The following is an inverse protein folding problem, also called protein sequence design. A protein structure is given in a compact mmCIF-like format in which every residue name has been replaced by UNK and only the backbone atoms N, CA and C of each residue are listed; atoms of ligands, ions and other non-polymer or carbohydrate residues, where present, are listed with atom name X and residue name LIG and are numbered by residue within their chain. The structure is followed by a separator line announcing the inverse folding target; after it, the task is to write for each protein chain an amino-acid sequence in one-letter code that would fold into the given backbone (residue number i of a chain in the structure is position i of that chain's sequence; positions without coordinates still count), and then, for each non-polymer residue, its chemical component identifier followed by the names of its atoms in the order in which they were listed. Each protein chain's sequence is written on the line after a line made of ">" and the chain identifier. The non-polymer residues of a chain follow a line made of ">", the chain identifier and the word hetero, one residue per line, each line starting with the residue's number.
data_IF_651990323290
#
_entry.id   IF_651990323290
#
_cell.length_a   1.000
_cell.length_b   1.000
_cell.length_c   1.000
_cell.angle_alpha   90.00
_cell.angle_beta   90.00
_cell.angle_gamma   90.00
#
_symmetry.space_group_name_H-M   'P 1'
#
loop_
_entity.id
_entity.type
_entity.pdbx_description
1 polymer ?
#
# COMPACT_ATOMS: atom_id res chain seq x y z
N UNK A 1 1.99 -5.64 15.35
CA UNK A 1 2.55 -5.93 13.78
C UNK A 1 4.25 -5.93 14.60
N UNK A 2 4.91 -4.47 14.50
CA UNK A 2 6.01 -4.53 15.21
C UNK A 2 6.54 -5.62 15.67
N UNK A 3 5.90 -5.84 17.43
CA UNK A 3 6.55 -6.73 18.09
C UNK A 3 6.79 -7.92 16.96
N UNK A 4 5.91 -8.41 16.35
CA UNK A 4 5.43 -9.71 15.54
C UNK A 4 7.10 -10.06 14.80
N UNK A 5 6.88 -9.36 14.09
CA UNK A 5 8.33 -8.89 12.97
C UNK A 5 9.30 -8.56 13.61
N UNK A 6 9.60 -8.02 14.66
CA UNK A 6 10.93 -8.20 15.56
C UNK A 6 11.58 -9.20 16.04
N UNK A 7 10.44 -9.86 16.71
CA UNK A 7 10.47 -11.41 16.96
C UNK A 7 10.72 -12.19 16.32
N UNK A 8 10.18 -12.38 14.82
CA UNK A 8 10.93 -12.77 14.02
C UNK A 8 11.74 -12.53 13.30
N UNK A 9 12.30 -11.80 13.23
CA UNK A 9 14.07 -11.19 12.48
C UNK A 9 14.62 -11.41 13.71
N UNK A 10 14.93 -11.19 14.70
CA UNK A 10 15.52 -11.92 16.07
C UNK A 10 15.96 -13.32 16.00
N UNK A 11 15.41 -14.30 15.32
CA UNK A 11 14.62 -15.84 14.85
C UNK A 11 15.66 -16.32 13.48
N UNK A 12 15.07 -15.20 12.44
CA UNK A 12 15.03 -15.86 11.38
C UNK A 12 16.61 -14.55 10.47
N UNK A 13 17.44 -15.08 10.07
CA UNK A 13 18.76 -13.94 10.12
C UNK A 13 18.12 -13.64 8.56
N UNK A 14 17.05 -14.64 7.34
CA UNK A 14 16.70 -13.77 6.30
C UNK A 14 15.50 -12.88 6.06
N UNK A 15 14.73 -12.84 7.22
CA UNK A 15 13.89 -11.61 7.69
C UNK A 15 14.68 -10.39 8.02
N UNK A 16 15.48 -10.64 8.88
CA UNK A 16 16.55 -9.91 9.56
C UNK A 16 16.81 -8.90 8.32
N UNK A 17 17.87 -9.79 6.95
CA UNK A 17 18.41 -9.23 6.32
C UNK A 17 17.63 -8.52 5.31
N UNK A 18 16.58 -8.52 5.04
CA UNK A 18 15.31 -8.72 4.20
C UNK A 18 14.93 -7.15 4.82
N UNK A 19 15.30 -6.47 6.01
CA UNK A 19 14.81 -5.55 6.74
C UNK A 19 15.79 -4.44 6.89
N UNK A 20 16.46 -4.90 7.29
CA UNK A 20 17.93 -4.17 7.89
C UNK A 20 19.30 -3.95 7.44
N UNK A 21 18.89 -4.85 6.21
CA UNK A 21 20.33 -4.29 5.19
C UNK A 21 20.20 -2.77 4.61
N UNK A 22 21.38 -2.16 4.67
CA UNK A 22 21.47 -0.77 3.86
C UNK A 22 21.23 -0.52 2.51
N UNK A 23 20.54 0.48 1.69
CA UNK A 23 20.19 1.32 2.90
C UNK A 23 19.05 1.33 3.58
N UNK A 24 18.61 0.64 3.53
CA UNK A 24 17.21 0.16 4.69
C UNK A 24 17.33 -0.13 6.08
N UNK A 25 16.21 0.15 6.93
CA UNK A 25 15.98 0.15 8.34
C UNK A 25 14.60 -0.60 8.56
N UNK A 26 14.18 -1.41 9.52
CA UNK A 26 12.92 -1.71 9.62
C UNK A 26 11.77 -0.78 9.94
N UNK A 27 12.32 0.37 10.44
CA UNK A 27 10.93 1.45 10.31
C UNK A 27 10.70 2.02 8.60
N UNK A 28 11.17 1.54 7.70
CA UNK A 28 10.72 1.84 6.38
C UNK A 28 9.85 0.52 5.90
N UNK A 29 9.83 -0.27 6.49
CA UNK A 29 8.45 -1.30 6.71
C UNK A 29 7.79 -1.49 7.25
N UNK A 30 7.93 -1.06 8.42
CA UNK A 30 6.71 -0.97 9.67
C UNK A 30 6.77 0.26 10.33
N UNK A 31 5.58 0.70 10.29
CA UNK A 31 5.42 2.37 10.87
C UNK A 31 5.14 2.27 12.37
N UNK A 32 6.18 2.63 13.34
CA UNK A 32 5.90 2.38 14.77
C UNK A 32 5.39 3.72 14.96
N UNK A 33 5.16 4.56 14.82
CA UNK A 33 3.76 5.51 15.08
C UNK A 33 2.09 5.49 13.95
N UNK A 34 1.50 6.43 14.13
CA UNK A 34 0.34 6.69 13.30
C UNK A 34 0.28 6.40 11.68
N UNK A 35 0.05 5.40 11.39
CA UNK A 35 -0.03 5.53 9.56
C UNK A 35 -1.27 6.75 8.77
N UNK A 36 -0.71 6.36 7.74
CA UNK A 36 -1.49 7.29 6.95
C UNK A 36 -2.74 7.01 6.40
N UNK A 37 -2.98 5.69 6.78
CA UNK A 37 -4.38 4.90 6.31
C UNK A 37 -4.82 5.20 7.82
N UNK A 38 -4.44 5.16 8.79
CA UNK A 38 -5.29 5.34 10.05
C UNK A 38 -5.84 7.03 9.79
N UNK A 39 -5.22 8.13 9.14
CA UNK A 39 -6.18 9.66 8.56
C UNK A 39 -6.25 9.67 7.90
N UNK A 40 -6.65 8.53 6.74
CA UNK A 40 -7.64 8.69 5.73
C UNK A 40 -7.33 9.30 4.61
N UNK A 41 -5.74 9.12 4.40
CA UNK A 41 -5.28 10.15 3.18
C UNK A 41 -3.48 8.77 2.56
N UNK A 42 -3.94 7.65 2.54
CA UNK A 42 -3.20 6.43 2.07
C UNK A 42 -4.18 5.30 1.43
N UNK A 43 -3.67 4.53 0.47
CA UNK A 43 -4.36 3.50 0.10
C UNK A 43 -3.40 2.36 -0.42
N UNK A 44 -3.53 1.45 -0.11
CA UNK A 44 -2.29 0.22 -0.87
C UNK A 44 -3.45 -0.30 -1.59
N UNK A 45 -2.66 -0.59 -2.87
CA UNK A 45 -3.55 -0.85 -4.28
C UNK A 45 -3.09 -1.74 -5.12
N UNK A 46 -3.81 -3.08 -5.62
CA UNK A 46 -2.81 -3.74 -6.63
C UNK A 46 -3.44 -2.99 -8.48
N UNK A 47 -3.00 -4.06 -9.46
CA UNK A 47 -3.46 -3.44 -10.90
C UNK A 47 -4.36 -4.60 -11.48
N UNK A 48 -5.21 -4.35 -12.34
CA UNK A 48 -6.24 -5.17 -13.12
C UNK A 48 -5.84 -4.70 -14.47
N UNK A 49 -6.33 -5.61 -15.38
CA UNK A 49 -7.00 -5.50 -16.70
C UNK A 49 -8.46 -5.54 -16.56
N UNK A 50 -9.20 -4.84 -16.66
CA UNK A 50 -10.65 -5.14 -16.94
C UNK A 50 -11.08 -4.96 -18.22
N UNK A 51 -11.61 -6.19 -18.44
CA UNK A 51 -12.70 -6.80 -19.40
C UNK A 51 -13.57 -6.22 -19.69
N UNK A 52 -14.47 -6.22 -19.07
CA UNK A 52 -16.01 -6.01 -18.78
C UNK A 52 -16.36 -5.45 -17.30
N UNK A 53 -17.37 -4.09 -17.67
CA UNK A 53 -17.91 -3.50 -16.60
C UNK A 53 -19.20 -3.56 -16.94
N UNK A 54 -19.87 -3.50 -15.58
CA UNK A 54 -21.54 -3.51 -15.48
C UNK A 54 -21.47 -2.06 -15.03
N UNK A 55 -22.74 -1.35 -15.33
CA UNK A 55 -23.52 -0.10 -14.66
C UNK A 55 -24.29 -0.84 -13.70
N UNK A 56 -24.20 -0.23 -12.08
CA UNK A 56 -25.23 -0.44 -11.38
C UNK A 56 -25.58 0.82 -10.54
N UNK A 57 -26.32 0.69 -10.14
CA UNK A 57 -27.42 2.09 -9.17
C UNK A 57 -27.09 1.43 -7.73
N UNK A 58 -27.06 2.56 -6.87
CA UNK A 58 -27.17 2.68 -5.19
C UNK A 58 -27.48 3.86 -4.84
N UNK A 59 -28.42 4.20 -4.34
CA UNK A 59 -29.16 5.39 -3.67
C UNK A 59 -29.35 6.59 -4.48
N UNK A 60 -29.61 6.01 -5.88
CA UNK A 60 -29.64 7.21 -7.07
C UNK A 60 -28.88 7.42 -7.58
N UNK A 61 -27.45 6.85 -7.30
CA UNK A 61 -26.24 7.16 -8.04
C UNK A 61 -25.92 5.93 -8.78
N UNK A 62 -25.52 6.41 -10.28
CA UNK A 62 -24.62 4.89 -10.95
C UNK A 62 -23.60 5.18 -10.99
N UNK A 63 -22.54 3.70 -11.26
CA UNK A 63 -20.82 3.64 -11.12
C UNK A 63 -21.22 2.64 -11.79
N UNK A 64 -19.61 1.87 -12.13
CA UNK A 64 -19.28 1.16 -12.75
C UNK A 64 -18.83 0.23 -12.16
N UNK A 65 -19.27 -1.11 -12.10
CA UNK A 65 -18.27 -2.38 -11.32
C UNK A 65 -17.76 -3.37 -12.28
N UNK A 66 -16.10 -2.97 -12.18
CA UNK A 66 -15.69 -4.83 -13.05
C UNK A 66 -16.36 -5.50 -12.80
N UNK A 67 -16.52 -6.39 -13.72
CA UNK A 67 -17.41 -7.90 -13.35
C UNK A 67 -16.11 -9.26 -14.23
N UNK A 68 -15.68 -8.63 -14.81
CA UNK A 68 -14.61 -9.57 -15.31
C UNK A 68 -13.08 -8.49 -16.00
N UNK A 69 -12.39 -9.36 -14.69
CA UNK A 69 -10.66 -8.76 -15.01
C UNK A 69 -9.60 -9.95 -15.05
N UNK A 70 -8.47 -9.30 -15.15
CA UNK A 70 -7.41 -10.01 -14.94
C UNK A 70 -6.56 -9.37 -14.17
N UNK A 71 -6.35 -9.57 -12.81
CA UNK A 71 -4.82 -9.64 -12.26
C UNK A 71 -3.65 -9.40 -12.95
N UNK A 72 -2.84 -8.49 -12.54
CA UNK A 72 -1.44 -8.38 -12.99
C UNK A 72 -0.91 -8.84 -11.60
N UNK A 73 0.39 -9.82 -12.54
CA UNK A 73 0.86 -9.94 -11.35
C UNK A 73 2.09 -8.82 -11.23
N UNK A 74 2.25 -9.03 -9.70
CA UNK A 74 3.05 -7.24 -9.34
C UNK A 74 4.77 -7.87 -8.20
N UNK A 75 5.47 -7.01 -7.81
CA UNK A 75 6.41 -7.57 -7.69
C UNK A 75 6.85 -8.86 -6.52
N UNK A 76 5.83 -8.37 -5.54
CA UNK A 76 5.40 -9.15 -4.43
C UNK A 76 4.13 -8.84 -4.54
N UNK A 77 3.30 -10.24 -3.44
CA UNK A 77 2.11 -9.87 -2.60
C UNK A 77 2.28 -8.97 -1.83
N UNK A 78 1.05 -8.04 -1.93
CA UNK A 78 0.87 -6.67 -0.26
C UNK A 78 0.94 -7.38 0.69
N UNK A 79 1.65 -6.05 1.46
CA UNK A 79 2.48 -6.23 2.63
C UNK A 79 3.45 -7.29 2.57
N UNK A 80 4.54 -7.77 1.58
CA UNK A 80 5.33 -8.15 1.96
C UNK A 80 6.54 -7.02 2.80
N UNK A 81 6.93 -7.51 4.33
CA UNK A 81 7.65 -6.70 4.73
C UNK A 81 9.38 -7.03 4.45
N UNK A 82 9.69 -6.32 3.33
CA UNK A 82 10.90 -6.66 2.82
C UNK A 82 11.66 -6.22 1.84
N UNK A 83 12.97 -5.62 1.41
CA UNK A 83 13.32 -5.08 0.28
C UNK A 83 12.62 -5.39 -1.34
N UNK A 84 12.17 -6.53 -1.10
CA UNK A 84 11.74 -6.85 -2.30
C UNK A 84 10.44 -6.22 -2.85
N UNK A 85 9.94 -6.02 -1.33
CA UNK A 85 8.73 -4.66 -2.12
C UNK A 85 9.50 -3.30 -2.62
N UNK A 86 10.52 -3.06 -2.33
CA UNK A 86 10.59 -1.65 -2.42
C UNK A 86 10.61 -1.16 -3.78
N UNK A 87 9.72 0.38 -4.09
CA UNK A 87 9.76 1.20 -4.89
C UNK A 87 10.87 1.07 -5.72
N UNK A 88 11.97 1.96 -5.12
CA UNK A 88 12.85 2.68 -5.06
C UNK A 88 14.43 2.03 -4.33
N UNK A 89 15.12 2.57 -5.10
CA UNK A 89 16.48 1.53 -4.54
C UNK A 89 16.73 1.93 -3.09
N UNK A 90 16.30 2.71 -2.59
CA UNK A 90 16.37 3.57 -1.09
C UNK A 90 15.46 4.31 -0.81
N UNK A 91 15.62 4.70 0.76
CA UNK A 91 14.73 5.75 1.11
C UNK A 91 15.25 7.19 0.65
N UNK A 92 14.45 8.06 0.60
CA UNK A 92 14.22 9.37 -0.46
C UNK A 92 15.36 9.54 -1.48
N UNK A 93 15.05 8.06 -2.57
CA UNK A 93 15.83 8.11 -3.76
C UNK A 93 15.09 7.84 -4.58
N UNK A 94 15.23 8.35 -5.98
CA UNK A 94 14.24 8.55 -7.04
C UNK A 94 14.57 7.43 -8.20
N UNK A 95 15.39 6.71 -8.38
CA UNK A 95 15.66 5.66 -8.72
C UNK A 95 14.88 4.56 -8.47
N UNK A 96 14.21 3.58 -9.65
CA UNK A 96 13.48 2.53 -9.27
C UNK A 96 13.99 1.40 -9.39
N UNK A 97 13.96 0.73 -8.05
CA UNK A 97 14.30 -0.75 -7.59
C UNK A 97 14.41 -1.75 -8.99
N UNK A 98 14.96 -2.91 -9.03
CA UNK A 98 14.84 -3.69 -10.03
C UNK A 98 13.59 -4.24 -10.22
N UNK A 99 12.67 -4.73 -9.69
CA UNK A 99 11.45 -5.68 -8.97
C UNK A 99 10.73 -5.07 -9.22
N UNK A 100 10.75 -3.61 -9.72
CA UNK A 100 9.63 -3.03 -10.12
C UNK A 100 9.04 -3.25 -11.59
N UNK A 101 8.64 -4.33 -12.06
CA UNK A 101 7.78 -4.80 -13.26
C UNK A 101 7.00 -4.14 -13.74
N UNK A 102 6.62 -3.85 -15.07
CA UNK A 102 5.90 -3.33 -16.13
C UNK A 102 4.62 -2.64 -15.31
N UNK A 103 3.35 -3.58 -14.74
CA UNK A 103 2.51 -3.01 -14.06
C UNK A 103 2.92 -2.61 -13.28
N UNK A 104 3.34 -2.67 -12.12
CA UNK A 104 3.65 -1.77 -11.11
C UNK A 104 4.33 -0.11 -11.41
N UNK A 105 5.23 -0.08 -12.88
CA UNK A 105 5.85 1.31 -12.80
C UNK A 105 4.57 1.93 -13.78
N UNK A 106 3.38 0.98 -14.15
CA UNK A 106 1.99 1.54 -15.05
C UNK A 106 1.35 1.84 -13.69
N UNK A 107 1.20 1.28 -12.47
CA UNK A 107 0.48 1.54 -11.37
C UNK A 107 0.63 3.06 -11.10
N UNK A 108 2.34 3.08 -10.85
CA UNK A 108 3.36 3.64 -9.98
C UNK A 108 3.24 5.59 -10.62
N UNK A 109 3.18 5.09 -12.55
CA UNK A 109 2.58 6.31 -13.03
C UNK A 109 1.30 6.97 -12.94
N UNK A 110 -0.07 5.87 -13.07
CA UNK A 110 -1.52 6.53 -12.63
C UNK A 110 -1.28 7.21 -11.40
N UNK A 111 -0.73 6.89 -10.14
CA UNK A 111 -0.69 7.59 -8.76
C UNK A 111 -0.18 9.18 -9.09
N UNK A 112 1.06 8.73 -9.81
CA UNK A 112 1.86 10.25 -9.97
C UNK A 112 0.80 11.22 -10.43
N UNK A 113 0.54 10.59 -11.46
CA UNK A 113 -0.39 11.30 -12.44
C UNK A 113 -2.00 12.63 -12.02
N UNK A 114 -2.11 11.50 -10.72
CA UNK A 114 -3.30 11.90 -10.45
C UNK A 114 -3.32 13.10 -9.22
N UNK A 115 -1.27 13.18 -9.04
CA UNK A 115 -0.74 14.02 -7.75
C UNK A 115 -0.69 13.44 -6.30
N UNK A 116 -0.71 11.89 -6.59
CA UNK A 116 -0.48 10.99 -5.10
C UNK A 116 1.24 10.92 -4.90
N UNK A 117 1.80 10.33 -3.96
CA UNK A 117 2.97 9.96 -3.68
C UNK A 117 3.22 9.15 -3.13
N UNK A 118 3.76 8.02 -4.30
CA UNK A 118 3.94 6.72 -4.04
C UNK A 118 5.24 6.59 -2.77
N UNK A 119 5.16 5.75 -2.28
CA UNK A 119 5.94 5.02 -0.97
C UNK A 119 7.07 4.27 -1.64
N UNK A 120 8.58 4.63 -0.85
CA UNK A 120 9.79 3.83 -1.14
C UNK A 120 9.59 2.41 -1.16
N UNK A 121 9.20 2.70 0.03
CA UNK A 121 9.91 1.37 0.65
C UNK A 121 8.58 0.04 0.03
N UNK A 122 7.53 0.40 -0.74
CA UNK A 122 6.35 -0.07 -0.78
C UNK A 122 5.31 0.09 -2.04
N UNK A 123 5.82 -0.87 -3.53
CA UNK A 123 5.13 -0.32 -4.60
C UNK A 123 3.50 0.18 -4.72
N UNK A 124 2.99 -1.15 -3.86
CA UNK A 124 1.72 -0.84 -3.23
C UNK A 124 0.82 0.73 -2.56
N UNK A 125 2.11 1.24 -1.94
CA UNK A 125 1.40 2.05 -1.28
C UNK A 125 1.49 3.73 -1.35
N UNK A 126 0.86 4.63 -2.09
CA UNK A 126 0.10 5.73 -2.11
C UNK A 126 0.00 6.69 -1.28
N UNK A 127 0.63 8.12 -1.26
CA UNK A 127 0.13 9.11 -0.18
C UNK A 127 -0.79 10.63 -1.02
N UNK A 128 -2.14 10.59 -0.55
CA UNK A 128 -2.52 11.73 -0.95
C UNK A 128 -2.43 12.59 -0.36
N UNK A 129 -1.11 13.48 -0.10
CA UNK A 129 -1.25 14.64 0.77
C UNK A 129 -2.28 16.28 0.24
N UNK A 130 -2.74 15.62 -1.18
CA UNK A 130 -3.66 16.83 -0.95
C UNK A 130 -5.28 16.78 -0.40
N UNK A 131 -5.38 15.33 -0.15
CA UNK A 131 -6.57 15.16 0.75
C UNK A 131 -6.07 15.74 1.96
N UNK A 132 -4.97 15.06 2.74
CA UNK A 132 -4.69 15.46 3.94
C UNK A 132 -4.93 16.97 4.08
N UNK A 133 -4.35 18.33 3.40
CA UNK A 133 -4.24 19.34 3.09
C UNK A 133 -5.78 19.91 3.38
N UNK A 134 -6.41 19.81 2.32
CA UNK A 134 -7.88 20.37 2.28
C UNK A 134 -8.55 19.54 3.52
N UNK A 135 -8.88 18.36 4.34
CA UNK A 135 -9.32 18.28 5.34
C UNK A 135 -8.65 19.04 6.30
N UNK A 136 -7.82 19.76 6.58
CA UNK A 136 -7.44 20.60 7.23
C UNK A 136 -7.38 20.82 8.48
N UNK A 137 -6.59 19.58 8.97
CA UNK A 137 -7.03 19.13 10.46
C UNK A 137 -7.96 18.53 10.95
N UNK A 138 -8.88 18.24 10.53
CA UNK A 138 -9.66 17.40 10.11
C UNK A 138 -9.57 16.00 10.24
N UNK A 139 -8.22 15.51 9.81
CA UNK A 139 -8.26 13.87 9.65
C UNK A 139 -8.59 12.95 10.76
N UNK A 140 -9.09 11.65 10.80
CA UNK A 140 -8.98 11.23 12.00
C UNK A 140 -8.03 11.26 12.66
N UNK A 141 -7.54 11.03 13.83
CA UNK A 141 -6.75 11.33 15.02
C UNK A 141 -6.09 9.74 15.40
N UNK A 142 -6.98 8.99 14.32
CA UNK A 142 -6.15 7.39 14.61
C UNK A 142 -6.74 6.68 15.58
N UNK A 143 -5.88 6.03 15.75
CA UNK A 143 -5.87 5.15 17.18
C UNK A 143 -6.58 4.09 16.69
N UNK A 144 -7.61 3.50 15.62
CA UNK A 144 -8.70 2.65 15.32
C UNK A 144 -7.58 1.01 15.79
N UNK A 145 -8.31 0.23 16.54
CA UNK A 145 -7.92 -0.78 16.70
C UNK A 145 -9.02 -1.96 16.53
N UNK A 146 -8.61 -3.09 15.52
CA UNK A 146 -9.77 -4.11 15.25
C UNK A 146 -9.47 -4.89 16.24
N UNK A 147 -10.49 -4.53 17.66
CA UNK A 147 -10.91 -5.46 18.37
C UNK A 147 -11.18 -7.23 18.33
N UNK A 148 -11.98 -6.56 16.97
CA UNK A 148 -12.53 -8.21 16.42
C UNK A 148 -13.26 -8.05 15.35
N UNK A 149 -13.02 -9.33 14.07
CA UNK A 149 -13.75 -9.14 12.83
C UNK A 149 -14.85 -9.35 12.83
N UNK A 150 -15.36 -8.44 12.33
CA UNK A 150 -17.57 -8.72 12.40
C UNK A 150 -18.23 -8.94 11.01
N UNK A 151 -17.06 -9.18 9.94
CA UNK A 151 -17.70 -9.90 8.79
C UNK A 151 -18.14 -11.38 8.99
N UNK A 152 -19.65 -11.48 8.55
CA UNK A 152 -19.98 -12.89 8.81
C UNK A 152 -20.60 -12.54 7.37
N UNK A 153 -20.63 -14.22 6.42
CA UNK A 153 -21.39 -14.39 5.49
C UNK A 153 -23.17 -13.89 5.98
N UNK A 154 -23.58 -13.33 4.77
CA UNK A 154 -24.81 -13.26 4.89
C UNK A 154 -25.78 -13.98 4.90
N UNK A 155 -26.42 -14.37 6.43
CA UNK A 155 -27.44 -15.82 6.38
C UNK A 155 -28.70 -15.33 5.59
#
# INVERSE_FOLDING_TARGET
>A
MVKALTALAERDPEVKAGITTKPWSMTYFINTGYSNHQKGFALDVSLVKVSRTETRTTGGHTYLVPVDYQEYEMPTPIHELSMAAASTTGPGETTLASTMNDPALALRSYFRKAGMTPLESEWWHFNDYAARTLAGGRTSTGGFEVTRCRSAAPG
#
